data_IF_551069025857
#
_entry.id   IF_551069025857
#
_cell.length_a   1.000
_cell.length_b   1.000
_cell.length_c   1.000
_cell.angle_alpha   90.00
_cell.angle_beta   90.00
_cell.angle_gamma   90.00
#
_symmetry.space_group_name_H-M   'P 1'
#
loop_
_entity.id
_entity.type
_entity.pdbx_description
1 polymer ?
#
# COMPACT_ATOMS: atom_id res chain seq x y z
N UNK A 1 -25.51 -8.36 3.84
CA UNK A 1 -23.65 -7.57 3.59
C UNK A 1 -23.58 -7.14 2.45
N UNK A 2 -23.75 -5.75 1.71
CA UNK A 2 -23.69 -4.76 0.82
C UNK A 2 -22.11 -4.98 0.68
N UNK A 3 -21.93 -6.11 -0.59
CA UNK A 3 -20.10 -6.01 -0.74
C UNK A 3 -20.27 -4.67 -1.43
N UNK A 4 -19.15 -3.79 -0.89
CA UNK A 4 -18.50 -2.58 -1.35
C UNK A 4 -18.07 -2.90 -2.72
N UNK A 5 -18.61 -2.56 -3.53
CA UNK A 5 -17.69 -2.59 -5.11
C UNK A 5 -16.61 -1.97 -4.84
N UNK A 6 -15.07 -2.60 -4.77
CA UNK A 6 -14.34 -0.93 -4.89
C UNK A 6 -13.93 -0.68 -5.89
N UNK A 7 -13.42 0.62 -6.35
CA UNK A 7 -13.63 1.25 -8.01
C UNK A 7 -12.28 1.62 -7.82
N UNK A 8 -11.28 1.22 -9.24
CA UNK A 8 -9.84 1.04 -9.57
C UNK A 8 -10.02 1.85 -10.71
N UNK A 9 -8.85 2.73 -10.75
CA UNK A 9 -8.45 3.36 -12.16
C UNK A 9 -7.50 2.94 -12.15
N UNK A 10 -7.22 2.69 -13.61
CA UNK A 10 -5.85 1.92 -14.23
C UNK A 10 -5.48 2.88 -15.37
N UNK A 11 -4.45 4.35 -15.45
CA UNK A 11 -3.41 4.72 -16.17
C UNK A 11 -2.32 4.06 -16.40
N UNK A 12 -2.16 3.85 -18.19
CA UNK A 12 -1.32 3.26 -18.66
C UNK A 12 -1.31 3.79 -19.87
N UNK A 13 -0.54 3.85 -20.77
CA UNK A 13 -0.79 4.93 -22.23
C UNK A 13 -0.58 3.54 -23.39
N UNK A 14 0.27 2.34 -22.77
CA UNK A 14 -0.42 1.16 -23.49
C UNK A 14 -2.15 0.66 -23.70
N UNK A 15 -3.02 0.81 -24.54
CA UNK A 15 -4.47 0.26 -24.09
C UNK A 15 -4.51 -0.83 -24.54
N UNK A 16 -3.91 -1.79 -24.69
CA UNK A 16 -4.04 -3.68 -24.72
C UNK A 16 -3.60 -3.79 -23.13
N UNK A 17 -2.51 -2.77 -22.27
CA UNK A 17 -2.55 -3.58 -20.99
C UNK A 17 -3.69 -2.90 -20.52
N UNK A 18 -4.34 -1.71 -20.48
CA UNK A 18 -5.25 -1.43 -20.03
C UNK A 18 -6.17 -2.01 -19.92
N UNK A 19 -6.66 -2.56 -20.84
CA UNK A 19 -7.74 -3.64 -21.55
C UNK A 19 -7.62 -5.17 -20.61
N UNK A 20 -6.49 -5.38 -20.91
CA UNK A 20 -6.32 -6.91 -20.17
C UNK A 20 -6.05 -6.28 -18.34
N UNK A 21 -5.88 -5.57 -17.86
CA UNK A 21 -5.56 -5.48 -16.56
C UNK A 21 -7.17 -4.81 -15.95
N UNK A 22 -8.34 -4.35 -16.59
CA UNK A 22 -9.62 -4.06 -16.36
C UNK A 22 -10.26 -5.11 -16.60
N UNK A 23 -10.16 -6.27 -17.43
CA UNK A 23 -11.20 -7.61 -17.57
C UNK A 23 -10.47 -8.20 -16.47
N UNK A 24 -9.65 -8.48 -15.70
CA UNK A 24 -9.04 -9.42 -14.49
C UNK A 24 -9.53 -8.86 -13.49
N UNK A 25 -9.48 -7.57 -13.35
CA UNK A 25 -9.79 -7.05 -12.58
C UNK A 25 -11.62 -6.63 -12.21
N UNK A 26 -12.07 -6.54 -13.13
CA UNK A 26 -13.37 -7.07 -13.22
C UNK A 26 -14.17 -8.01 -13.14
N UNK A 27 -13.07 -9.01 -13.53
CA UNK A 27 -13.89 -10.60 -12.94
C UNK A 27 -13.48 -11.30 -11.66
N UNK A 28 -12.41 -10.13 -10.88
CA UNK A 28 -12.64 -10.10 -9.22
C UNK A 28 -13.37 -9.58 -8.63
N UNK A 29 -14.28 -8.94 -9.42
CA UNK A 29 -15.73 -7.98 -8.66
C UNK A 29 -14.97 -6.59 -8.46
N UNK A 30 -14.36 -6.03 -8.97
CA UNK A 30 -13.94 -4.58 -8.99
C UNK A 30 -14.90 -3.65 -10.28
N UNK A 31 -15.10 -2.45 -9.78
CA UNK A 31 -15.48 -1.42 -10.68
C UNK A 31 -14.19 -0.92 -11.14
N UNK A 32 -13.96 -1.25 -12.82
CA UNK A 32 -12.34 -0.84 -13.48
C UNK A 32 -13.08 0.75 -14.36
N UNK A 33 -12.45 1.45 -14.19
CA UNK A 33 -12.10 2.57 -15.55
C UNK A 33 -10.63 2.50 -15.57
N UNK A 34 -10.52 3.36 -16.53
CA UNK A 34 -9.21 3.02 -17.77
C UNK A 34 -9.20 4.53 -18.13
N UNK A 35 -7.49 5.04 -18.07
CA UNK A 35 -7.29 6.36 -19.04
C UNK A 35 -6.27 5.85 -19.16
N UNK A 36 -5.98 6.41 -20.65
CA UNK A 36 -4.48 6.64 -21.45
C UNK A 36 -3.63 7.24 -21.65
N UNK A 37 -3.82 8.15 -20.21
CA UNK A 37 -2.51 9.43 -20.37
C UNK A 37 -3.21 10.06 -18.72
N UNK A 38 -1.83 10.62 -17.83
CA UNK A 38 -2.69 11.35 -16.80
C UNK A 38 -3.43 12.38 -16.89
N UNK A 39 -3.61 13.31 -17.93
CA UNK A 39 -4.59 14.09 -18.59
C UNK A 39 -6.01 13.47 -18.57
N UNK A 40 -5.90 12.82 -19.27
CA UNK A 40 -7.32 11.80 -19.11
C UNK A 40 -7.87 11.62 -17.77
N UNK A 41 -6.63 10.98 -16.51
CA UNK A 41 -7.02 10.72 -15.54
C UNK A 41 -7.45 11.97 -14.68
N UNK A 42 -6.83 13.35 -15.15
CA UNK A 42 -7.34 13.98 -14.07
C UNK A 42 -8.84 14.77 -14.73
N UNK A 43 -9.03 14.33 -15.74
CA UNK A 43 -10.71 14.53 -16.30
C UNK A 43 -11.81 13.49 -15.76
N UNK A 44 -11.43 13.00 -14.80
CA UNK A 44 -12.13 11.79 -14.15
C UNK A 44 -12.38 12.86 -12.60
N UNK A 45 -13.61 11.80 -11.97
CA UNK A 45 -13.60 12.42 -10.57
C UNK A 45 -12.36 11.25 -9.85
N UNK A 46 -11.22 11.88 -9.72
CA UNK A 46 -10.51 11.29 -8.93
C UNK A 46 -11.10 10.30 -7.43
N UNK A 47 -11.63 11.54 -6.98
CA UNK A 47 -12.09 10.83 -5.74
C UNK A 47 -13.23 10.15 -5.18
N UNK A 48 -14.00 9.89 -6.59
CA UNK A 48 -14.58 8.88 -6.67
C UNK A 48 -14.20 6.94 -6.54
N UNK A 49 -12.85 7.12 -6.61
CA UNK A 49 -11.82 5.74 -6.55
C UNK A 49 -11.12 5.53 -5.45
N UNK A 50 -10.93 3.91 -5.26
CA UNK A 50 -10.39 3.22 -3.99
C UNK A 50 -9.15 3.04 -4.07
N UNK A 51 -8.70 2.76 -5.45
CA UNK A 51 -7.39 2.60 -5.72
C UNK A 51 -7.13 3.07 -7.28
N UNK A 52 -5.11 3.90 -7.07
CA UNK A 52 -5.08 3.86 -8.75
C UNK A 52 -3.80 3.05 -8.86
N UNK A 53 -3.96 2.56 -9.99
CA UNK A 53 -2.84 1.95 -10.67
C UNK A 53 -2.31 2.81 -11.72
N UNK A 54 -1.11 3.49 -11.58
CA UNK A 54 -0.72 4.48 -12.21
C UNK A 54 0.79 3.80 -12.87
N UNK A 55 0.77 3.80 -14.58
CA UNK A 55 2.28 3.73 -15.21
C UNK A 55 3.09 4.86 -14.79
N UNK A 56 4.67 4.86 -14.55
CA UNK A 56 5.38 5.55 -14.34
C UNK A 56 5.81 6.45 -16.22
N UNK A 57 5.84 5.40 -16.89
CA UNK A 57 6.65 6.02 -18.05
C UNK A 57 5.90 6.39 -19.03
N UNK A 58 4.45 7.60 -19.11
CA UNK A 58 3.71 7.76 -19.76
C UNK A 58 4.07 9.40 -20.92
N UNK A 59 3.74 8.95 -22.17
CA UNK A 59 3.83 10.40 -22.91
C UNK A 59 3.61 11.53 -21.82
N UNK A 60 4.02 12.86 -22.15
CA UNK A 60 3.15 14.15 -21.60
C UNK A 60 3.76 13.97 -19.74
N UNK A 61 2.62 13.80 -19.25
CA UNK A 61 2.82 13.76 -17.79
C UNK A 61 3.39 12.82 -16.83
N UNK A 62 3.97 12.46 -16.28
CA UNK A 62 4.25 10.93 -15.75
C UNK A 62 3.53 10.69 -14.36
N UNK A 63 3.40 9.31 -14.21
CA UNK A 63 2.74 9.08 -13.26
C UNK A 63 3.35 9.50 -11.88
N UNK A 64 4.63 9.57 -11.79
CA UNK A 64 5.07 10.63 -10.55
C UNK A 64 4.60 12.32 -10.41
N UNK A 65 4.16 12.48 -11.37
CA UNK A 65 3.51 13.73 -11.55
C UNK A 65 2.42 14.01 -11.33
N UNK A 66 1.68 12.98 -11.73
CA UNK A 66 0.42 13.03 -11.79
C UNK A 66 0.35 12.61 -10.54
N UNK A 67 0.53 11.87 -9.76
CA UNK A 67 0.79 11.17 -8.07
C UNK A 67 0.87 12.24 -7.10
N UNK A 68 2.36 13.03 -7.27
CA UNK A 68 2.23 14.07 -6.65
C UNK A 68 1.23 15.58 -7.08
N UNK A 69 0.32 15.51 -7.78
CA UNK A 69 -0.42 16.53 -7.68
C UNK A 69 -2.21 15.96 -6.59
N UNK A 70 -2.28 14.27 -7.04
CA UNK A 70 -3.05 14.03 -5.95
C UNK A 70 -2.88 14.09 -4.94
N UNK A 71 -1.46 13.33 -4.64
CA UNK A 71 -1.03 13.69 -2.78
C UNK A 71 -0.99 15.23 -2.39
N UNK A 72 -1.14 16.26 -2.83
CA UNK A 72 -0.98 17.96 -2.88
C UNK A 72 -2.79 17.93 -2.52
N UNK A 73 -3.59 17.35 -2.83
CA UNK A 73 -5.00 17.56 -3.08
C UNK A 73 -5.93 16.86 -1.65
N UNK A 74 -6.75 17.60 -1.16
CA UNK A 74 -6.82 17.15 0.23
C UNK A 74 -8.02 15.66 0.12
N UNK A 75 -8.93 16.04 -1.31
CA UNK A 75 -9.44 15.22 -1.57
C UNK A 75 -8.80 13.88 -2.55
N UNK A 76 -7.97 13.94 -2.61
CA UNK A 76 -7.84 12.68 -3.30
C UNK A 76 -6.02 11.91 -2.85
N UNK A 77 -5.57 13.01 -1.69
CA UNK A 77 -3.91 12.69 -0.70
C UNK A 77 -4.22 11.29 -0.21
N UNK A 78 -5.30 10.54 0.44
CA UNK A 78 -5.71 9.86 0.85
C UNK A 78 -6.16 7.86 -0.47
N UNK A 79 -5.95 8.34 -1.72
CA UNK A 79 -6.10 7.62 -2.26
C UNK A 79 -5.12 6.53 -2.84
N UNK A 80 -5.15 4.99 -2.46
CA UNK A 80 -3.85 4.79 -2.69
C UNK A 80 -3.32 4.43 -3.84
N UNK A 81 -2.12 4.28 -4.41
CA UNK A 81 -1.54 4.45 -5.30
C UNK A 81 -0.90 3.02 -5.48
N UNK A 82 -0.54 2.28 -6.39
CA UNK A 82 0.48 1.55 -6.90
C UNK A 82 1.04 1.60 -8.36
N UNK A 83 2.63 1.85 -8.23
CA UNK A 83 2.90 2.02 -9.49
C UNK A 83 3.48 0.95 -10.07
N UNK A 84 3.08 1.08 -11.60
CA UNK A 84 3.33 0.03 -12.94
C UNK A 84 4.89 0.94 -13.36
N UNK A 85 6.24 -0.31 -13.20
CA UNK A 85 6.93 0.90 -13.80
C UNK A 85 8.38 0.17 -14.40
N UNK A 86 8.86 0.15 -15.34
CA UNK A 86 9.89 -0.26 -15.90
C UNK A 86 11.28 -0.54 -14.79
N UNK A 87 11.91 -1.41 -15.12
CA UNK A 87 12.44 -2.30 -13.89
C UNK A 87 14.38 -1.07 -13.58
N UNK A 88 14.42 -0.13 -14.33
CA UNK A 88 15.53 0.06 -14.90
C UNK A 88 15.94 1.34 -13.77
N UNK A 89 15.65 1.80 -12.74
CA UNK A 89 15.75 3.23 -12.13
C UNK A 89 15.47 2.75 -10.59
N UNK A 90 16.71 2.53 -9.90
CA UNK A 90 16.82 2.63 -8.61
C UNK A 90 16.31 4.10 -8.10
N UNK A 91 16.42 5.27 -8.40
CA UNK A 91 16.15 6.04 -8.42
C UNK A 91 14.24 6.45 -8.26
N UNK A 92 13.71 5.71 -9.63
CA UNK A 92 12.28 5.77 -9.50
C UNK A 92 11.90 5.36 -8.03
N UNK A 93 12.27 4.12 -7.36
CA UNK A 93 11.76 3.69 -6.33
C UNK A 93 12.19 4.46 -5.37
N UNK A 94 13.16 5.17 -4.86
CA UNK A 94 13.17 6.57 -4.05
C UNK A 94 12.20 7.29 -4.06
N UNK A 95 12.02 7.73 -5.50
CA UNK A 95 11.35 8.69 -5.68
C UNK A 95 10.09 8.88 -5.27
N UNK A 96 9.47 7.36 -5.52
CA UNK A 96 8.22 7.32 -5.59
C UNK A 96 7.92 6.83 -3.77
N UNK A 97 8.39 6.55 -3.01
CA UNK A 97 8.83 5.96 -1.89
C UNK A 97 8.41 7.84 -1.08
N UNK A 98 8.65 8.83 -1.25
CA UNK A 98 8.84 9.50 -1.03
C UNK A 98 7.60 10.56 -1.39
N UNK A 99 6.80 10.05 -2.58
CA UNK A 99 5.62 10.59 -3.26
C UNK A 99 4.47 9.33 -2.39
N UNK A 100 4.89 9.13 -1.15
CA UNK A 100 4.00 8.39 -0.61
C UNK A 100 3.22 7.16 -1.36
N UNK A 101 3.38 6.43 -1.96
CA UNK A 101 3.39 5.22 -2.92
C UNK A 101 2.71 4.21 -1.86
N UNK A 102 1.59 3.52 -2.16
CA UNK A 102 1.44 1.92 -1.31
C UNK A 102 2.36 1.01 -1.50
N UNK A 103 2.29 0.83 -2.80
CA UNK A 103 3.19 -0.14 -3.64
C UNK A 103 3.71 0.36 -5.03
N UNK A 104 4.57 -1.20 -5.26
CA UNK A 104 5.17 -0.94 -7.06
C UNK A 104 5.46 -2.60 -7.49
N UNK A 105 5.37 -2.32 -9.04
CA UNK A 105 5.27 -3.20 -9.69
C UNK A 105 5.86 -3.45 -10.57
N UNK A 106 7.02 -4.42 -10.86
CA UNK A 106 8.02 -3.71 -12.11
C UNK A 106 7.70 -4.32 -13.20
N UNK A 107 7.20 -3.68 -14.15
CA UNK A 107 7.45 -4.47 -15.70
C UNK A 107 8.60 -5.03 -16.25
N UNK A 108 8.49 -6.58 -16.90
CA UNK A 108 7.48 -6.75 -17.12
C UNK A 108 6.81 -7.98 -16.04
N UNK A 109 5.20 -8.17 -15.18
CA UNK A 109 4.51 -8.52 -14.51
C UNK A 109 3.51 -9.29 -15.02
N UNK A 110 3.39 -10.18 -14.22
CA UNK A 110 2.11 -10.92 -14.22
C UNK A 110 0.53 -10.73 -13.88
N UNK A 111 -0.27 -11.19 -14.41
CA UNK A 111 -1.76 -10.51 -13.98
C UNK A 111 -2.07 -10.79 -12.17
N UNK A 112 -1.54 -12.27 -12.39
CA UNK A 112 -1.54 -12.38 -10.89
C UNK A 112 -0.76 -11.75 -9.93
N UNK A 113 0.41 -11.36 -10.14
CA UNK A 113 1.14 -10.17 -9.38
C UNK A 113 0.59 -8.72 -9.02
N UNK A 114 -0.48 -8.57 -10.10
CA UNK A 114 -1.24 -7.41 -9.88
C UNK A 114 -2.23 -7.41 -9.11
N UNK A 115 -3.31 -8.32 -9.11
CA UNK A 115 -3.87 -8.96 -8.32
C UNK A 115 -3.85 -9.20 -7.01
N UNK A 116 -2.78 -10.20 -6.54
CA UNK A 116 -2.11 -9.82 -4.98
C UNK A 116 -2.11 -8.95 -4.76
N UNK A 117 -1.02 -7.67 -5.37
CA UNK A 117 -1.13 -6.64 -4.88
C UNK A 117 -1.97 -5.23 -4.49
N UNK A 118 -3.00 -5.53 -5.69
CA UNK A 118 -4.41 -4.85 -5.72
C UNK A 118 -4.86 -5.28 -4.34
N UNK A 119 -5.07 -6.55 -4.04
CA UNK A 119 -5.85 -7.38 -2.96
C UNK A 119 -5.35 -6.48 -1.52
N UNK A 120 -3.99 -6.53 -1.50
CA UNK A 120 -3.59 -6.53 -0.47
C UNK A 120 -3.34 -5.04 0.22
N UNK A 121 -3.59 -4.33 -0.84
CA UNK A 121 -3.80 -2.14 -0.53
C UNK A 121 -4.94 -2.11 -0.14
N UNK A 122 -6.26 -2.92 -1.15
CA UNK A 122 -7.29 -2.57 -0.84
C UNK A 122 -8.05 -2.97 0.72
N UNK A 123 -7.46 -3.88 1.02
CA UNK A 123 -7.49 -5.00 2.41
C UNK A 123 -7.14 -4.04 3.38
N UNK A 124 -5.89 -3.54 3.21
CA UNK A 124 -5.87 -2.33 4.25
C UNK A 124 -5.70 -1.22 3.94
N UNK A 125 -6.66 -0.82 2.96
CA UNK A 125 -7.22 0.78 2.87
C UNK A 125 -8.62 -0.10 3.79
N UNK A 126 -9.45 -0.85 3.52
CA UNK A 126 -10.53 -1.16 4.15
C UNK A 126 -10.48 -1.14 5.60
N UNK A 127 -9.50 -2.00 6.34
CA UNK A 127 -9.22 -2.03 7.33
C UNK A 127 -9.09 -0.63 8.53
N UNK A 128 -8.29 0.36 7.30
CA UNK A 128 -8.57 1.64 8.04
C UNK A 128 -9.87 2.55 7.86
N UNK A 129 -10.99 2.08 6.93
CA UNK A 129 -11.69 2.85 6.80
C UNK A 129 -13.13 1.86 7.33
N UNK A 130 -12.81 0.58 7.69
CA UNK A 130 -13.85 -0.34 8.20
C UNK A 130 -13.77 -0.09 9.73
N UNK A 131 -12.76 -0.11 10.44
CA UNK A 131 -12.89 0.51 12.16
C UNK A 131 -13.39 1.63 11.86
N UNK A 132 -14.61 1.98 12.70
CA UNK A 132 -14.52 3.25 13.94
C UNK A 132 -13.17 2.38 14.75
N UNK A 133 -12.08 3.19 14.77
CA UNK A 133 -10.74 3.35 14.82
C UNK A 133 -10.68 2.71 16.25
N UNK A 134 -10.76 0.83 16.32
CA UNK A 134 -9.96 0.93 17.65
C UNK A 134 -8.71 1.26 17.28
N UNK A 135 -8.06 2.66 18.23
CA UNK A 135 -7.07 2.84 17.78
C UNK A 135 -6.18 1.72 17.53
N UNK A 136 -5.08 1.75 16.39
CA UNK A 136 -3.92 1.20 16.38
C UNK A 136 -2.76 0.76 17.40
N UNK A 137 -3.70 1.07 18.67
CA UNK A 137 -2.98 0.90 20.13
C UNK A 137 -3.10 -0.19 20.47
N UNK A 138 -1.89 -1.17 20.32
CA UNK A 138 -1.90 -2.36 21.25
C UNK A 138 -1.18 -1.88 23.07
N UNK A 139 -2.45 -2.43 23.80
CA UNK A 139 -1.77 -1.91 25.62
C UNK A 139 -2.24 -2.95 26.25
N UNK A 140 -1.08 -2.74 26.98
CA UNK A 140 -0.72 -4.48 28.08
C UNK A 140 0.22 -3.66 29.10
N UNK A 141 -0.47 -3.30 30.65
CA UNK A 141 0.41 -3.09 31.90
C UNK A 141 1.14 -1.81 31.52
N UNK A 142 0.16 -0.73 31.13
CA UNK A 142 0.86 0.67 31.22
C UNK A 142 1.90 0.61 29.66
N UNK A 143 2.30 -0.37 28.69
CA UNK A 143 2.50 0.13 27.92
C UNK A 143 1.37 0.22 26.86
N UNK A 144 1.93 0.78 25.62
CA UNK A 144 0.88 1.55 24.72
C UNK A 144 2.19 1.45 23.25
N UNK A 145 1.05 0.72 22.45
CA UNK A 145 2.26 0.32 20.90
C UNK A 145 1.11 1.21 20.03
N UNK A 146 1.95 1.94 19.42
CA UNK A 146 1.19 2.53 18.49
C UNK A 146 1.60 2.38 16.74
N UNK A 147 0.96 1.51 16.43
CA UNK A 147 0.79 0.75 15.17
C UNK A 147 0.93 1.54 14.09
N UNK A 148 -0.02 2.99 13.86
CA UNK A 148 0.47 3.30 13.01
C UNK A 148 1.65 4.52 12.99
N UNK A 149 1.97 5.39 14.34
CA UNK A 149 3.04 5.83 14.36
C UNK A 149 4.19 5.22 14.56
N UNK A 150 3.88 3.70 14.82
CA UNK A 150 5.33 2.87 14.76
C UNK A 150 6.15 4.10 16.26
N UNK A 151 5.46 4.15 17.25
CA UNK A 151 6.03 4.52 18.60
C UNK A 151 5.43 3.58 19.80
N UNK A 152 5.91 3.79 20.67
CA UNK A 152 6.03 2.94 22.25
C UNK A 152 6.14 4.04 23.02
N UNK A 153 5.15 3.93 24.15
CA UNK A 153 5.25 4.83 25.21
C UNK A 153 4.77 3.48 26.36
N UNK A 154 5.60 3.45 27.71
CA UNK A 154 5.33 2.97 29.03
C UNK A 154 4.89 4.07 29.99
N UNK A 155 3.74 4.09 30.44
CA UNK A 155 3.23 4.69 31.63
C UNK A 155 3.21 5.89 31.20
N UNK A 156 3.19 6.56 29.67
CA UNK A 156 3.02 7.58 29.06
C UNK A 156 4.08 8.48 28.82
N UNK A 157 5.11 7.83 28.65
CA UNK A 157 6.60 8.72 28.13
C UNK A 157 6.26 8.17 26.90
N UNK A 158 7.10 8.48 25.52
CA UNK A 158 7.14 8.02 24.45
C UNK A 158 9.00 7.11 25.04
N UNK A 159 9.44 5.65 24.42
CA UNK A 159 10.31 5.09 24.40
C UNK A 159 11.32 4.98 23.19
N UNK A 160 12.31 4.94 22.53
CA UNK A 160 13.08 4.64 21.42
C UNK A 160 13.31 3.62 21.38
N UNK A 161 12.19 2.86 20.15
CA UNK A 161 12.56 1.95 19.63
C UNK A 161 13.01 1.36 18.07
N UNK A 162 14.04 0.75 17.85
CA UNK A 162 14.55 0.82 16.16
C UNK A 162 13.29 -0.35 15.17
N UNK A 163 13.09 -0.23 14.44
CA UNK A 163 11.96 -0.89 13.49
C UNK A 163 12.13 -2.22 14.15
N UNK A 164 13.15 -3.07 14.29
CA UNK A 164 13.09 -4.92 14.31
C UNK A 164 12.38 -4.83 16.07
N UNK A 165 12.79 -4.33 17.18
CA UNK A 165 12.63 -4.21 18.34
C UNK A 165 10.80 -4.16 18.55
N UNK A 166 10.25 -2.99 17.76
CA UNK A 166 9.23 -2.41 17.69
C UNK A 166 8.39 -3.18 16.78
N UNK A 167 8.87 -4.24 15.92
CA UNK A 167 7.92 -5.46 15.22
C UNK A 167 8.07 -6.80 15.78
N UNK A 168 8.92 -6.64 16.56
CA UNK A 168 8.79 -8.02 17.61
C UNK A 168 8.03 -7.79 18.97
N UNK A 169 8.26 -6.69 19.35
CA UNK A 169 7.34 -6.15 20.19
C UNK A 169 5.91 -6.37 20.05
N UNK A 170 5.44 -5.94 18.57
CA UNK A 170 4.27 -6.15 17.97
C UNK A 170 3.64 -7.75 18.45
N UNK A 171 4.53 -8.21 17.49
CA UNK A 171 4.30 -9.83 17.17
C UNK A 171 4.27 -10.59 18.97
N UNK A 172 4.73 -10.05 19.61
CA UNK A 172 4.54 -10.56 20.52
C UNK A 172 3.61 -10.13 21.77
N UNK A 173 2.94 -8.91 21.34
CA UNK A 173 1.65 -8.16 21.63
C UNK A 173 0.45 -9.03 20.85
N UNK A 174 0.31 -8.95 20.19
CA UNK A 174 -0.44 -9.65 19.10
C UNK A 174 -0.93 -11.29 19.30
N UNK A 175 -0.17 -11.78 19.65
CA UNK A 175 -0.09 -13.06 19.93
C UNK A 175 0.36 -13.76 21.28
N UNK A 176 -0.23 -12.72 22.35
CA UNK A 176 -0.47 -13.19 23.90
C UNK A 176 -0.62 -15.01 24.00
N UNK A 177 0.41 -15.04 25.37
CA UNK A 177 0.60 -16.20 25.34
C UNK A 177 1.04 -17.88 24.39
N UNK A 178 0.89 -17.31 23.08
CA UNK A 178 2.05 -17.80 22.31
C UNK A 178 3.44 -18.13 22.82
N UNK A 179 3.92 -19.41 22.66
CA UNK A 179 5.48 -19.55 22.73
C UNK A 179 5.86 -20.02 21.25
N UNK A 180 7.41 -18.93 21.01
CA UNK A 180 7.88 -19.04 19.82
C UNK A 180 8.90 -19.57 20.28
N UNK A 181 9.15 -20.21 18.85
CA UNK A 181 11.01 -20.77 18.88
C UNK A 181 11.73 -19.37 18.17
N UNK A 182 13.40 -19.85 18.68
CA UNK A 182 14.16 -18.29 17.94
C UNK A 182 13.60 -18.40 16.47
N UNK A 183 13.74 -19.76 15.71
CA UNK A 183 13.53 -19.78 14.36
C UNK A 183 12.01 -18.83 14.06
N UNK A 184 11.23 -19.19 14.74
CA UNK A 184 9.87 -17.84 14.12
C UNK A 184 10.08 -17.01 14.29
N UNK A 185 10.71 -16.40 15.30
CA UNK A 185 10.67 -14.99 15.68
C UNK A 185 11.90 -14.48 14.73
N UNK A 186 12.91 -15.37 14.01
CA UNK A 186 13.69 -14.70 13.23
C UNK A 186 12.75 -14.62 11.83
N UNK A 187 11.88 -15.58 11.39
CA UNK A 187 11.70 -15.60 9.83
C UNK A 187 9.99 -14.73 10.38
N UNK A 188 9.77 -14.01 10.82
CA UNK A 188 8.29 -13.41 10.75
C UNK A 188 9.13 -11.57 11.37
N UNK A 189 10.03 -11.63 12.18
CA UNK A 189 10.44 -10.38 12.66
C UNK A 189 11.80 -9.77 11.57
N UNK A 190 12.75 -10.52 10.97
CA UNK A 190 13.80 -10.30 10.34
C UNK A 190 13.55 -10.18 8.96
N UNK A 191 14.03 -9.17 8.06
CA UNK A 191 13.83 -9.48 6.69
C UNK A 191 14.91 -10.64 6.07
N UNK A 192 14.34 -11.42 4.94
CA UNK A 192 15.07 -13.10 4.99
C UNK A 192 16.40 -12.42 4.22
N UNK A 193 16.78 -11.22 4.17
CA UNK A 193 18.62 -10.74 3.91
C UNK A 193 19.33 -10.94 4.43
N UNK A 194 18.67 -10.60 6.03
CA UNK A 194 19.68 -10.70 7.42
C UNK A 194 19.89 -11.87 7.69
N UNK A 195 21.17 -11.91 7.44
CA UNK A 195 22.04 -13.27 8.38
C UNK A 195 22.13 -12.72 9.71
N UNK A 196 21.28 -13.36 10.42
CA UNK A 196 21.02 -13.23 12.01
C UNK A 196 22.30 -14.46 12.43
N UNK A 197 23.47 -14.03 12.90
CA UNK A 197 24.70 -15.33 13.52
C UNK A 197 24.74 -15.36 14.42
#
# INVERSE_FOLDING_TARGET
MDEKNYKILVVDDEQDLCEILKFNLETEGYLVETANSAEEALEKDIASYDLLLLDVMMGGMSGFQLAKKLKENVATAQIPIIFLTARDTENDTVTGFNLGADDYISKPFSIREVMVRVRAVIRRTADKLGKDAEPTVVSYQGLVLNIDKKTVSIDGEDVPFTKTEFELLRLLLEEKGRVFSRQELIDRVWPKDVLVL
#
